data_IF_159149002713
#
_entry.id   IF_159149002713
#
_cell.length_a   1.000
_cell.length_b   1.000
_cell.length_c   1.000
_cell.angle_alpha   90.00
_cell.angle_beta   90.00
_cell.angle_gamma   90.00
#
_symmetry.space_group_name_H-M   'P 1'
#
loop_
_entity.id
_entity.type
_entity.pdbx_description
1 polymer ?
#
# COMPACT_ATOMS: atom_id res chain seq x y z
N UNK A 1 5.76 18.59 12.68
CA UNK A 1 6.00 17.24 12.11
C UNK A 1 4.52 16.52 12.33
N UNK A 2 3.80 15.78 11.50
CA UNK A 2 2.96 14.92 12.42
C UNK A 2 2.92 14.04 13.09
N UNK A 3 2.64 13.61 14.33
CA UNK A 3 2.92 12.35 15.10
C UNK A 3 2.96 11.22 14.61
N UNK A 4 2.35 11.01 13.52
CA UNK A 4 2.11 9.82 12.84
C UNK A 4 3.86 9.38 12.18
N UNK A 5 4.89 10.22 11.59
CA UNK A 5 6.22 9.68 11.82
C UNK A 5 7.31 9.56 12.71
N UNK A 6 6.92 9.82 13.86
CA UNK A 6 7.11 10.02 15.06
C UNK A 6 7.69 8.32 16.24
N UNK A 7 6.83 7.55 14.78
CA UNK A 7 6.77 6.10 15.46
C UNK A 7 7.47 5.29 14.40
N UNK A 8 7.57 4.01 14.69
CA UNK A 8 7.91 2.77 14.14
C UNK A 8 6.91 2.77 12.64
N UNK A 9 7.27 2.45 11.56
CA UNK A 9 6.64 2.28 9.86
C UNK A 9 6.75 1.08 9.53
N UNK A 10 5.85 0.33 9.23
CA UNK A 10 6.02 -1.29 8.94
C UNK A 10 5.52 -1.21 7.26
N UNK A 11 6.45 -1.52 6.52
CA UNK A 11 5.98 -1.75 5.08
C UNK A 11 5.75 -2.82 4.31
N UNK A 12 4.50 -2.83 3.80
CA UNK A 12 3.67 -4.10 3.24
C UNK A 12 4.13 -4.32 1.69
N UNK A 13 5.02 -4.62 1.48
CA UNK A 13 5.07 -4.73 -0.15
C UNK A 13 3.63 -5.16 -1.33
N UNK A 14 3.66 -5.36 -2.40
CA UNK A 14 2.92 -5.81 -3.55
C UNK A 14 3.27 -6.88 -3.98
N UNK A 15 2.10 -7.50 -4.38
CA UNK A 15 1.90 -9.12 -5.45
C UNK A 15 3.12 -9.21 -5.92
N UNK A 16 3.57 -10.56 -6.00
CA UNK A 16 5.04 -10.91 -6.19
C UNK A 16 6.14 -10.27 -6.33
N UNK A 17 6.34 -9.11 -5.69
CA UNK A 17 7.42 -8.25 -5.47
C UNK A 17 8.05 -8.67 -4.19
N UNK A 18 9.67 -8.84 -4.53
CA UNK A 18 10.57 -9.09 -3.10
C UNK A 18 10.62 -8.01 -2.26
N UNK A 19 10.56 -8.42 -1.00
CA UNK A 19 10.67 -7.18 0.09
C UNK A 19 12.28 -6.63 -0.25
N UNK A 20 12.91 -7.27 -0.46
CA UNK A 20 14.45 -6.43 -0.63
C UNK A 20 13.88 -5.38 -1.67
N UNK A 21 13.19 -5.61 -2.35
CA UNK A 21 12.64 -4.54 -3.62
C UNK A 21 12.70 -2.74 -2.69
N UNK A 22 11.89 -2.35 -1.24
CA UNK A 22 11.58 -1.81 -0.99
C UNK A 22 12.97 -1.53 0.40
N UNK A 23 14.17 -1.92 -0.10
CA UNK A 23 15.05 -1.63 0.95
C UNK A 23 15.21 -0.32 0.71
N UNK A 24 15.81 0.08 -0.27
CA UNK A 24 16.05 1.57 -0.83
C UNK A 24 14.91 2.55 0.07
N UNK A 25 13.98 2.30 -0.49
CA UNK A 25 12.48 3.42 0.67
C UNK A 25 12.51 3.09 1.70
N UNK A 26 13.05 2.03 2.60
CA UNK A 26 12.80 1.89 4.01
C UNK A 26 14.30 2.72 4.59
N UNK A 27 15.38 2.74 4.00
CA UNK A 27 16.68 3.12 4.34
C UNK A 27 16.39 4.86 4.03
N UNK A 28 15.65 4.92 2.85
CA UNK A 28 15.39 6.69 2.59
C UNK A 28 14.52 7.11 3.41
N UNK A 29 13.18 6.85 3.89
CA UNK A 29 12.79 7.04 5.23
C UNK A 29 12.87 6.68 6.19
N UNK A 30 13.69 5.88 6.67
CA UNK A 30 14.34 5.79 8.35
C UNK A 30 15.59 7.01 8.37
N UNK A 31 16.26 7.68 7.54
CA UNK A 31 17.21 8.41 7.26
C UNK A 31 16.78 10.24 7.58
N UNK A 32 15.45 10.25 6.69
CA UNK A 32 14.38 11.30 6.64
C UNK A 32 13.98 11.62 8.19
N UNK A 33 13.10 10.51 8.82
CA UNK A 33 12.59 10.91 9.85
C UNK A 33 13.10 10.39 11.15
N UNK A 34 14.28 9.41 11.09
CA UNK A 34 14.70 8.74 12.21
C UNK A 34 14.12 7.79 12.67
N UNK A 35 13.10 7.11 12.82
CA UNK A 35 12.41 6.28 13.08
C UNK A 35 12.86 4.49 12.35
N UNK A 36 12.72 3.58 13.66
CA UNK A 36 12.41 2.39 12.88
C UNK A 36 11.85 2.28 11.45
N UNK A 37 12.11 1.48 10.20
CA UNK A 37 11.60 1.39 9.23
C UNK A 37 11.57 -0.47 9.43
N UNK A 38 10.61 -1.66 9.02
CA UNK A 38 10.54 -2.38 9.24
C UNK A 38 9.67 -3.01 7.48
N UNK A 39 10.53 -4.00 6.78
CA UNK A 39 9.41 -4.33 5.64
C UNK A 39 8.79 -6.29 6.00
N UNK A 40 7.64 -6.05 6.44
CA UNK A 40 7.36 -7.20 6.23
C UNK A 40 7.69 -8.29 5.43
N UNK A 41 8.70 -9.46 5.66
CA UNK A 41 9.08 -10.75 4.66
C UNK A 41 8.14 -11.60 4.26
N UNK A 42 7.91 -11.22 2.87
CA UNK A 42 6.46 -11.78 2.18
C UNK A 42 7.37 -12.44 0.81
N UNK A 43 7.66 -13.93 0.66
CA UNK A 43 8.18 -14.41 -0.32
C UNK A 43 7.21 -14.53 -1.53
N UNK A 44 7.45 -15.03 -2.62
CA UNK A 44 7.07 -15.00 -3.72
C UNK A 44 5.65 -16.04 -3.90
N UNK A 45 6.07 -16.71 -3.14
CA UNK A 45 5.31 -17.89 -2.69
C UNK A 45 4.17 -18.01 -1.95
N UNK A 46 4.54 -17.53 -0.65
CA UNK A 46 3.06 -16.57 -0.02
C UNK A 46 2.18 -15.74 -0.91
N UNK A 47 3.04 -14.96 -1.51
CA UNK A 47 1.79 -14.12 -2.28
C UNK A 47 1.24 -14.95 -3.68
N UNK A 48 1.78 -16.21 -4.10
CA UNK A 48 0.75 -16.70 -4.75
C UNK A 48 -0.47 -17.29 -4.57
N UNK A 49 -0.02 -17.48 -3.11
CA UNK A 49 -0.99 -18.29 -2.18
C UNK A 49 -2.27 -17.29 -1.67
N UNK A 50 -2.12 -16.36 -1.90
CA UNK A 50 -2.95 -14.94 -1.98
C UNK A 50 -4.28 -15.08 -2.70
N UNK A 51 -4.14 -15.90 -3.94
CA UNK A 51 -5.55 -16.51 -4.67
C UNK A 51 -6.91 -16.75 -3.57
N UNK A 52 -5.85 -17.91 -2.53
CA UNK A 52 -7.30 -17.99 -1.11
C UNK A 52 -6.64 -17.42 0.26
N UNK A 53 -7.79 -17.42 1.16
CA UNK A 53 -7.69 -16.72 2.11
C UNK A 53 -6.87 -17.14 3.00
N UNK A 54 -6.35 -18.55 2.55
CA UNK A 54 -5.16 -19.12 3.84
C UNK A 54 -3.71 -17.94 3.35
N UNK A 55 -3.31 -17.78 2.32
CA UNK A 55 -2.51 -16.94 1.80
C UNK A 55 -2.36 -15.57 2.32
N UNK A 56 -3.65 -14.93 2.47
CA UNK A 56 -4.10 -13.62 3.11
C UNK A 56 -3.72 -13.84 4.65
N UNK A 57 -4.33 -14.78 5.29
CA UNK A 57 -3.87 -15.22 6.59
C UNK A 57 -2.38 -15.11 7.21
N UNK A 58 -1.64 -15.87 6.47
CA UNK A 58 -0.15 -15.86 6.46
C UNK A 58 0.60 -15.01 6.35
N UNK A 59 -0.23 -13.55 5.42
CA UNK A 59 0.84 -12.33 5.40
C UNK A 59 0.13 -11.77 6.76
N UNK A 60 -0.59 -11.55 6.91
CA UNK A 60 -1.55 -10.85 7.91
C UNK A 60 -1.09 -11.11 9.48
N UNK A 61 -0.57 -12.65 9.43
CA UNK A 61 0.09 -13.50 10.84
C UNK A 61 1.46 -12.79 11.11
N UNK A 62 1.89 -12.21 9.62
CA UNK A 62 3.42 -12.10 9.73
C UNK A 62 2.91 -9.88 10.44
N UNK A 63 2.20 -9.73 9.81
CA UNK A 63 1.87 -8.08 9.87
C UNK A 63 1.72 -8.04 11.48
N UNK A 64 0.70 -8.56 11.95
CA UNK A 64 0.31 -8.90 13.60
C UNK A 64 1.35 -8.69 13.93
N UNK A 65 2.62 -9.83 13.87
CA UNK A 65 4.11 -10.22 14.90
C UNK A 65 4.44 -9.09 14.78
N UNK A 66 5.11 -7.93 13.45
CA UNK A 66 5.80 -7.35 13.64
C UNK A 66 5.11 -5.86 14.40
N UNK A 67 3.98 -5.78 13.73
CA UNK A 67 3.25 -4.94 14.86
C UNK A 67 2.90 -4.54 16.29
N UNK A 68 3.05 -6.30 16.41
CA UNK A 68 2.94 -5.90 18.10
C UNK A 68 3.98 -6.02 18.31
N UNK A 69 5.27 -6.67 17.96
CA UNK A 69 6.83 -5.95 18.96
C UNK A 69 6.97 -4.54 18.29
N UNK A 70 6.71 -3.78 17.32
CA UNK A 70 7.52 -2.81 17.28
C UNK A 70 6.06 -1.34 17.41
N UNK A 71 4.90 -1.53 17.86
CA UNK A 71 4.32 -0.83 18.95
C UNK A 71 4.54 -1.12 20.23
N UNK A 72 4.89 -2.16 21.12
CA UNK A 72 5.69 -2.02 22.63
C UNK A 72 6.80 -1.39 22.40
N UNK A 73 7.66 -0.83 21.52
CA UNK A 73 8.75 -0.10 21.36
C UNK A 73 8.48 1.42 21.38
N UNK A 74 7.55 1.23 20.78
CA UNK A 74 6.82 2.69 20.34
C UNK A 74 6.66 3.67 21.47
N UNK A 75 6.90 4.70 22.00
CA UNK A 75 6.34 5.61 22.45
C UNK A 75 5.56 6.12 22.51
N UNK A 76 4.21 6.08 21.73
CA UNK A 76 3.04 5.96 21.36
C UNK A 76 2.65 4.93 21.47
N UNK A 77 2.81 3.66 21.67
CA UNK A 77 2.43 2.64 21.59
C UNK A 77 1.65 1.94 20.37
N UNK A 78 1.75 2.83 19.25
CA UNK A 78 1.31 2.64 17.70
C UNK A 78 2.74 2.88 16.79
N UNK A 79 2.40 2.26 15.50
CA UNK A 79 2.81 2.16 14.42
C UNK A 79 1.94 2.88 13.11
N UNK A 80 2.70 3.75 12.39
CA UNK A 80 2.39 3.81 11.11
C UNK A 80 2.92 2.39 9.45
N UNK A 81 1.44 2.01 9.47
CA UNK A 81 1.58 1.30 8.25
C UNK A 81 1.72 1.72 6.79
N UNK A 82 2.32 1.41 5.74
CA UNK A 82 2.57 1.38 4.15
C UNK A 82 2.21 0.17 3.74
N UNK A 83 1.36 0.60 3.00
CA UNK A 83 0.69 -0.60 1.96
C UNK A 83 1.23 -0.66 0.77
N UNK A 84 1.78 -0.92 -0.23
CA UNK A 84 2.20 -0.78 -1.70
C UNK A 84 1.18 -2.25 -2.63
N UNK A 85 0.37 -1.36 -3.41
CA UNK A 85 0.10 -2.01 -4.23
C UNK A 85 -1.11 -3.29 -3.27
N UNK A 86 -1.68 -4.74 -3.62
CA UNK A 86 -1.90 -5.63 -2.67
C UNK A 86 -1.81 -4.94 -1.41
N UNK A 87 -0.38 -4.90 -1.17
CA UNK A 87 -0.20 -4.75 0.31
C UNK A 87 -1.18 -3.78 0.92
N UNK A 88 -1.46 -2.45 0.89
CA UNK A 88 -2.36 -1.64 1.17
C UNK A 88 -4.00 -2.56 1.02
N UNK A 89 -4.28 -3.41 0.36
CA UNK A 89 -5.31 -4.19 0.57
C UNK A 89 -5.57 -5.03 1.85
N UNK A 90 -4.26 -5.78 1.99
CA UNK A 90 -4.28 -6.90 3.67
C UNK A 90 -4.30 -5.64 4.52
N UNK A 91 -3.44 -4.58 4.39
CA UNK A 91 -3.55 -3.73 5.58
C UNK A 91 -4.32 -3.30 6.00
N UNK A 92 -5.53 -2.75 5.33
CA UNK A 92 -6.67 -2.18 5.36
C UNK A 92 -7.80 -3.40 6.48
N UNK A 93 -7.55 -4.99 5.77
CA UNK A 93 -8.14 -6.08 6.44
C UNK A 93 -7.31 -6.65 7.81
N UNK A 94 -6.17 -6.14 7.87
CA UNK A 94 -5.75 -5.96 9.39
C UNK A 94 -6.12 -5.31 10.23
N UNK A 95 -6.01 -3.60 9.54
CA UNK A 95 -6.97 -2.76 11.03
C UNK A 95 -8.38 -3.16 11.49
N UNK A 96 -8.89 -4.25 10.52
CA UNK A 96 -10.66 -4.78 10.99
C UNK A 96 -10.61 -5.67 12.03
N UNK A 97 -11.79 -4.96 12.85
CA UNK A 97 -12.44 -6.19 13.66
C UNK A 97 -13.56 -7.22 13.14
N UNK A 98 -13.07 -7.50 11.78
CA UNK A 98 -13.65 -8.64 11.02
C UNK A 98 -12.88 -9.58 11.25
N UNK A 99 -13.66 -11.20 11.59
CA UNK A 99 -13.72 -12.27 11.63
C UNK A 99 -12.61 -12.73 9.89
N UNK A 100 -11.89 -13.08 10.17
CA UNK A 100 -11.15 -13.98 8.74
C UNK A 100 -10.15 -14.77 9.19
N UNK A 101 -10.60 -15.93 8.28
CA UNK A 101 -9.68 -16.97 8.49
C UNK A 101 -9.43 -17.24 9.86
N UNK A 102 -10.38 -17.50 11.01
CA UNK A 102 -10.32 -17.81 12.21
C UNK A 102 -9.42 -16.91 13.11
N UNK A 103 -9.70 -15.28 12.76
CA UNK A 103 -8.46 -14.45 13.39
C UNK A 103 -9.49 -13.32 13.23
N UNK A 104 -9.23 -12.63 14.45
CA UNK A 104 -9.42 -10.95 14.58
C UNK A 104 -8.43 -10.22 14.85
N UNK A 105 -8.03 -9.14 13.95
CA UNK A 105 -6.42 -8.52 13.87
C UNK A 105 -6.47 -7.14 14.69
N UNK A 106 -8.12 -6.57 14.92
CA UNK A 106 -8.02 -5.36 15.19
C UNK A 106 -6.61 -4.05 15.11
N UNK A 107 -6.07 -4.74 14.19
CA UNK A 107 -4.87 -3.32 14.01
C UNK A 107 -4.81 -1.86 14.59
N UNK A 108 -6.08 -1.76 14.07
CA UNK A 108 -6.86 -0.14 14.26
C UNK A 108 -5.86 0.20 16.03
N UNK A 109 -5.90 -1.12 16.90
CA UNK A 109 -5.65 -0.84 18.07
C UNK A 109 -4.27 -0.48 17.90
N UNK A 110 -3.47 -1.10 17.33
CA UNK A 110 -1.91 -0.88 17.22
C UNK A 110 -1.26 0.35 16.55
N UNK A 111 -2.17 1.02 15.27
CA UNK A 111 -1.57 1.67 14.32
C UNK A 111 -2.67 2.46 14.20
N UNK A 112 -2.26 3.98 14.04
CA UNK A 112 -2.98 5.05 13.62
C UNK A 112 -2.84 6.13 12.40
N UNK A 113 -2.27 5.69 11.78
CA UNK A 113 -1.87 5.69 10.42
C UNK A 113 -1.79 4.64 9.07
N UNK A 114 -2.59 4.46 8.48
CA UNK A 114 -2.46 3.98 7.06
C UNK A 114 -1.98 4.72 5.86
N UNK A 115 -0.78 4.46 5.49
CA UNK A 115 -0.31 5.22 3.79
C UNK A 115 -0.83 3.75 2.64
N UNK A 116 -1.64 4.76 1.95
CA UNK A 116 -1.37 3.00 0.90
C UNK A 116 -0.63 4.07 -0.58
N UNK A 117 0.15 2.90 -1.22
CA UNK A 117 1.01 3.54 -2.69
C UNK A 117 0.24 2.66 -3.68
N UNK A 118 -0.38 3.20 -4.96
CA UNK A 118 -0.83 2.46 -5.55
C UNK A 118 -1.59 1.08 -5.68
N UNK A 119 -2.58 1.38 -4.65
CA UNK A 119 -3.69 -0.29 -4.22
C UNK A 119 -4.53 0.15 -4.34
N UNK A 120 -5.01 -1.10 -5.36
CA UNK A 120 -6.24 -0.39 -5.76
C UNK A 120 -7.74 -0.75 -4.89
N UNK A 121 -7.47 0.24 -4.32
CA UNK A 121 -8.48 0.26 -3.35
C UNK A 121 -10.31 0.71 -3.04
N UNK A 122 -10.40 1.08 -4.77
CA UNK A 122 -11.49 1.63 -5.46
C UNK A 122 -11.87 0.68 -6.54
N UNK A 123 -11.54 -0.71 -6.65
CA UNK A 123 -11.72 -1.60 -8.38
C UNK A 123 -12.87 -1.32 -8.53
N UNK A 124 -13.17 -1.41 -9.52
CA UNK A 124 -14.50 -1.84 -10.06
C UNK A 124 -14.93 -2.72 -10.11
N UNK A 125 -13.75 -4.26 -10.76
CA UNK A 125 -13.43 -5.05 -10.91
C UNK A 125 -12.75 -6.09 -9.97
N UNK A 126 -12.67 -6.72 -8.99
CA UNK A 126 -11.75 -6.67 -7.92
C UNK A 126 -11.77 -8.45 -7.78
N UNK A 127 -10.70 -9.09 -7.55
CA UNK A 127 -10.73 -10.62 -7.09
C UNK A 127 -11.56 -10.69 -5.56
N UNK A 128 -12.50 -12.04 -5.35
CA UNK A 128 -13.06 -12.03 -4.39
C UNK A 128 -12.92 -11.62 -2.90
N UNK A 129 -11.48 -11.40 -2.63
CA UNK A 129 -10.79 -11.58 -1.74
C UNK A 129 -10.82 -9.74 -1.60
N UNK A 130 -10.39 -8.88 -2.78
CA UNK A 130 -10.44 -7.71 -2.49
C UNK A 130 -11.83 -7.40 -2.28
N UNK A 131 -12.71 -7.72 -3.44
CA UNK A 131 -13.98 -7.18 -3.21
C UNK A 131 -14.55 -7.29 -1.85
N UNK A 132 -14.49 -8.54 -0.90
CA UNK A 132 -14.04 -8.64 0.46
C UNK A 132 -14.57 -7.16 0.96
N UNK A 133 -12.96 -7.03 0.91
CA UNK A 133 -12.15 -6.01 1.69
C UNK A 133 -13.32 -4.52 1.62
N UNK A 134 -13.28 -4.69 0.07
CA UNK A 134 -13.82 -3.14 -0.24
C UNK A 134 -15.14 -2.77 0.14
N UNK A 135 -16.34 -4.10 0.05
CA UNK A 135 -17.46 -4.26 0.30
C UNK A 135 -17.66 -3.65 1.97
N UNK A 136 -16.79 -4.51 2.50
CA UNK A 136 -16.88 -4.60 4.30
C UNK A 136 -16.23 -3.34 4.64
N UNK A 137 -15.70 -2.87 3.88
CA UNK A 137 -14.55 -1.60 4.39
C UNK A 137 -14.77 -0.84 3.65
N UNK A 138 -16.00 -0.06 2.99
CA UNK A 138 -15.66 0.85 2.18
C UNK A 138 -14.89 1.90 2.54
N UNK A 139 -14.01 2.81 1.84
CA UNK A 139 -13.23 4.20 1.61
C UNK A 139 -12.58 3.75 3.23
N UNK A 140 -12.40 5.03 3.78
CA UNK A 140 -11.37 5.30 5.11
C UNK A 140 -12.17 4.80 6.21
N UNK A 141 -12.66 3.57 6.54
CA UNK A 141 -13.72 3.26 7.43
C UNK A 141 -13.62 3.39 8.73
N UNK A 142 -12.25 2.96 9.32
CA UNK A 142 -11.94 3.42 10.55
C UNK A 142 -11.56 4.50 11.01
N UNK A 143 -11.82 6.10 10.09
CA UNK A 143 -11.33 7.74 9.99
C UNK A 143 -10.88 8.15 11.54
N UNK A 144 -11.94 7.37 12.46
CA UNK A 144 -12.02 7.61 13.82
C UNK A 144 -10.64 7.80 14.64
N UNK A 145 -10.22 6.46 14.14
CA UNK A 145 -9.35 5.77 15.38
C UNK A 145 -7.73 5.69 14.03
N UNK A 146 -7.21 5.82 13.28
CA UNK A 146 -6.50 5.47 11.82
C UNK A 146 -6.33 6.83 10.99
N UNK A 147 -5.40 7.80 10.41
CA UNK A 147 -5.98 8.44 9.32
C UNK A 147 -5.55 7.66 8.20
N UNK A 148 -5.63 8.07 6.99
CA UNK A 148 -6.03 7.55 5.80
C UNK A 148 -5.41 8.22 4.60
N UNK A 149 -4.10 7.88 3.99
CA UNK A 149 -3.42 8.59 3.11
C UNK A 149 -3.53 7.52 1.80
N UNK A 150 -3.77 8.05 0.40
CA UNK A 150 -3.66 7.34 -0.79
C UNK A 150 -3.19 7.99 -1.36
N UNK A 151 -1.88 7.52 -2.09
CA UNK A 151 -1.36 8.16 -3.12
C UNK A 151 -1.28 7.14 -4.12
N UNK A 152 -1.88 8.14 -5.24
CA UNK A 152 -2.11 7.37 -7.02
C UNK A 152 -1.24 8.20 -7.55
N UNK A 153 -0.44 7.18 -8.61
CA UNK A 153 0.59 7.95 -9.51
C UNK A 153 -0.12 8.04 -10.92
N UNK A 154 0.09 8.79 -11.84
CA UNK A 154 0.16 9.07 -12.96
C UNK A 154 1.38 8.99 -14.01
N UNK A 155 1.00 8.20 -14.84
CA UNK A 155 2.61 7.77 -15.42
C UNK A 155 2.38 8.22 -17.54
N UNK A 156 3.08 8.87 -17.86
CA UNK A 156 2.82 9.02 -19.27
C UNK A 156 3.27 7.44 -19.99
N UNK A 157 2.90 7.24 -20.30
CA UNK A 157 3.12 5.82 -20.82
C UNK A 157 3.41 6.02 -22.38
N UNK A 158 3.73 7.08 -22.61
CA UNK A 158 4.89 8.08 -23.81
C UNK A 158 5.82 8.39 -23.63
N UNK A 159 5.90 8.56 -22.17
CA UNK A 159 6.99 9.34 -21.46
C UNK A 159 8.84 8.24 -21.35
N UNK A 160 9.51 9.31 -21.64
CA UNK A 160 10.53 8.98 -21.04
C UNK A 160 10.80 7.76 -19.79
N UNK A 161 10.31 8.22 -18.69
CA UNK A 161 10.21 7.29 -17.59
C UNK A 161 9.59 5.24 -17.90
N UNK A 162 8.46 5.95 -19.07
CA UNK A 162 7.95 4.65 -18.82
C UNK A 162 8.67 3.50 -19.47
N UNK A 163 8.17 2.27 -18.95
CA UNK A 163 8.99 1.01 -19.87
C UNK A 163 8.33 -0.07 -20.89
N UNK A 164 8.48 -0.41 -21.63
CA UNK A 164 7.84 -1.83 -22.25
C UNK A 164 7.03 -2.50 -21.53
N UNK A 165 7.08 -3.11 -20.16
CA UNK A 165 6.08 -3.76 -19.62
C UNK A 165 4.90 -2.50 -19.29
N UNK A 166 4.96 -1.35 -18.88
CA UNK A 166 3.99 -0.66 -18.10
C UNK A 166 3.14 -0.19 -20.31
N UNK A 167 3.84 -0.31 -21.26
CA UNK A 167 3.06 -0.45 -21.91
C UNK A 167 2.50 -1.39 -22.50
N UNK A 168 2.69 -2.07 -22.31
CA UNK A 168 2.32 -3.82 -22.54
C UNK A 168 1.21 -4.04 -21.69
N UNK A 169 1.30 -3.77 -20.49
CA UNK A 169 0.54 -4.51 -19.08
C UNK A 169 -0.61 -3.46 -18.91
N UNK A 170 -0.59 -1.97 -19.44
CA UNK A 170 -1.14 -0.94 -18.29
C UNK A 170 -2.63 -1.14 -19.06
N UNK A 171 -3.04 -0.86 -20.61
CA UNK A 171 -4.55 -0.79 -21.01
C UNK A 171 -5.29 -2.27 -20.52
N UNK A 172 -4.75 -3.44 -20.35
CA UNK A 172 -5.21 -5.10 -19.51
C UNK A 172 -5.72 -4.29 -18.38
N UNK A 173 -4.45 -3.97 -17.60
CA UNK A 173 -4.92 -4.23 -15.92
C UNK A 173 -5.48 -2.99 -15.88
N UNK A 174 -6.24 -2.02 -16.76
CA UNK A 174 -6.86 -0.66 -16.36
C UNK A 174 -7.95 -1.40 -16.65
N UNK A 175 -8.45 -2.22 -18.03
CA UNK A 175 -9.94 -2.36 -18.12
C UNK A 175 -10.34 -3.54 -17.26
N UNK A 176 -8.79 -4.50 -16.49
CA UNK A 176 -9.76 -5.54 -15.28
C UNK A 176 -9.75 -4.89 -13.80
N UNK A 177 -9.36 -3.32 -13.53
CA UNK A 177 -9.41 -2.76 -12.32
C UNK A 177 -10.75 -1.87 -12.33
N UNK A 178 -11.06 -1.18 -13.61
CA UNK A 178 -11.73 -0.01 -13.91
C UNK A 178 -12.90 -0.20 -14.80
N UNK A 179 -12.76 -1.22 -15.46
CA UNK A 179 -13.80 -1.72 -16.66
C UNK A 179 -13.80 -0.53 -18.24
N UNK A 180 -12.73 0.12 -17.83
CA UNK A 180 -11.96 1.33 -19.13
C UNK A 180 -10.28 1.13 -19.28
N UNK A 181 -9.88 1.11 -20.04
CA UNK A 181 -8.65 0.86 -20.79
C UNK A 181 -7.85 1.98 -20.90
N UNK A 182 -8.83 3.04 -21.33
CA UNK A 182 -8.68 4.62 -21.41
C UNK A 182 -8.41 5.32 -20.54
N UNK A 183 -7.63 5.26 -19.04
CA UNK A 183 -7.32 5.87 -17.99
C UNK A 183 -6.10 6.13 -17.59
N UNK A 184 -5.96 7.44 -16.64
CA UNK A 184 -4.89 7.79 -16.18
C UNK A 184 -4.52 6.16 -15.10
N UNK A 185 -2.95 6.55 -15.03
CA UNK A 185 -2.95 5.31 -13.90
C UNK A 185 -1.30 5.38 -13.81
N UNK A 186 -0.77 4.54 -12.86
CA UNK A 186 0.50 4.32 -12.65
C UNK A 186 1.46 2.91 -13.82
N UNK A 187 0.52 2.79 -14.35
CA UNK A 187 1.26 1.72 -15.58
C UNK A 187 0.62 1.03 -14.82
N UNK A 188 0.07 0.11 -14.00
CA UNK A 188 -0.54 -0.88 -13.57
C UNK A 188 -2.25 -0.70 -12.89
N UNK A 189 -2.34 0.47 -11.67
CA UNK A 189 -3.39 0.98 -11.59
C UNK A 189 -3.85 2.10 -11.71
N UNK A 190 -5.38 1.91 -12.32
CA UNK A 190 -6.29 3.29 -12.52
C UNK A 190 -6.05 4.16 -11.36
N UNK A 191 -5.80 5.84 -11.35
CA UNK A 191 -5.21 6.64 -10.38
C UNK A 191 -6.56 6.37 -9.32
N UNK A 192 -8.03 6.63 -10.21
CA UNK A 192 -9.02 6.51 -9.59
C UNK A 192 -9.25 5.21 -8.81
N UNK A 193 -8.97 4.44 -9.12
CA UNK A 193 -8.64 2.90 -8.45
C UNK A 193 -7.93 3.27 -7.04
N UNK A 194 -6.74 3.76 -7.16
CA UNK A 194 -5.62 4.07 -6.00
C UNK A 194 -6.38 4.97 -4.78
N UNK A 195 -6.79 6.09 -5.23
CA UNK A 195 -7.69 7.01 -4.40
C UNK A 195 -8.46 6.87 -3.57
N UNK A 196 -8.36 6.43 -1.93
CA UNK A 196 -9.46 5.70 -1.28
C UNK A 196 -10.42 6.84 -0.90
N UNK A 197 -12.32 6.70 -0.49
CA UNK A 197 -13.43 7.29 -0.28
C UNK A 197 -12.52 8.14 1.27
N UNK A 198 -12.43 9.18 1.85
CA UNK A 198 -12.17 9.93 2.63
C UNK A 198 -11.11 9.64 3.42
N UNK A 199 -10.21 9.48 2.73
CA UNK A 199 -8.93 9.87 2.49
C UNK A 199 -7.91 10.93 2.56
N UNK A 200 -6.87 11.58 2.75
CA UNK A 200 -5.92 12.22 2.29
C UNK A 200 -5.89 11.61 0.92
N UNK A 201 -5.68 12.54 0.06
CA UNK A 201 -5.92 11.70 -1.44
C UNK A 201 -4.42 12.43 -1.72
N UNK A 202 -3.40 11.61 -2.54
CA UNK A 202 -2.25 12.98 -2.99
C UNK A 202 -1.70 12.16 -4.39
N UNK A 203 -1.85 12.62 -5.69
CA UNK A 203 -2.09 12.33 -7.23
C UNK A 203 -0.31 12.67 -7.10
N UNK A 204 0.80 11.44 -7.60
CA UNK A 204 1.74 11.96 -7.65
C UNK A 204 2.26 11.94 -9.97
N UNK A 205 2.52 13.02 -10.28
CA UNK A 205 3.04 12.85 -11.55
C UNK A 205 4.11 12.05 -12.06
N UNK A 206 4.29 11.71 -12.96
CA UNK A 206 5.54 10.76 -13.66
C UNK A 206 5.58 9.59 -12.50
N UNK A 207 4.56 8.99 -12.09
CA UNK A 207 4.90 7.67 -10.93
C UNK A 207 4.67 6.69 -11.62
N UNK A 208 5.54 6.14 -11.69
CA UNK A 208 5.01 4.14 -12.01
C UNK A 208 4.99 3.44 -10.89
N UNK A 209 3.80 2.05 -10.99
CA UNK A 209 3.63 1.17 -9.78
C UNK A 209 4.84 0.45 -9.50
N UNK A 210 6.13 0.61 -10.25
CA UNK A 210 6.90 0.01 -9.72
C UNK A 210 8.40 -0.61 -10.65
N UNK A 211 9.33 -0.41 -10.56
CA UNK A 211 10.43 -0.55 -10.92
C UNK A 211 10.36 -1.18 -12.25
N UNK A 212 9.69 -2.04 -12.56
CA UNK A 212 9.32 -2.68 -13.91
C UNK A 212 8.42 -1.72 -14.54
N UNK A 213 7.66 -1.29 -13.88
CA UNK A 213 6.92 -0.13 -14.61
C UNK A 213 7.58 1.13 -15.79
N UNK A 214 8.43 1.77 -14.02
CA UNK A 214 8.85 2.98 -14.71
C UNK A 214 10.52 3.12 -14.10
N UNK A 215 11.41 4.50 -14.53
CA UNK A 215 12.41 4.66 -13.89
C UNK A 215 12.03 5.69 -11.84
N UNK A 216 11.12 6.01 -12.48
CA UNK A 216 10.42 6.50 -11.31
C UNK A 216 9.33 6.08 -10.81
N UNK A 217 9.02 5.43 -9.36
CA UNK A 217 8.12 4.62 -9.19
C UNK A 217 7.75 5.40 -7.48
N UNK A 218 6.95 4.66 -6.74
CA UNK A 218 6.49 5.10 -5.44
C UNK A 218 7.51 5.16 -4.45
N UNK A 219 8.46 3.92 -4.43
CA UNK A 219 9.69 3.86 -4.04
C UNK A 219 11.16 4.48 -3.71
N UNK A 220 11.39 4.99 -5.26
CA UNK A 220 12.45 5.81 -5.79
C UNK A 220 12.37 7.45 -5.17
N UNK A 221 13.79 7.22 -4.46
CA UNK A 221 13.95 8.71 -3.13
C UNK A 221 13.38 9.63 -3.91
N UNK A 222 13.20 10.43 -4.97
CA UNK A 222 12.50 11.48 -5.06
C UNK A 222 11.07 11.82 -5.32
N UNK A 223 10.55 10.16 -5.04
CA UNK A 223 9.07 10.15 -5.34
C UNK A 223 8.88 9.86 -3.59
N UNK A 224 9.41 8.78 -2.75
CA UNK A 224 9.28 8.90 -0.95
C UNK A 224 9.84 10.32 -0.58
N UNK A 225 10.21 11.20 -1.14
CA UNK A 225 10.28 12.80 -0.41
C UNK A 225 9.52 13.30 -0.80
N UNK A 226 8.70 13.47 -2.26
CA UNK A 226 7.77 14.03 -2.27
C UNK A 226 6.02 13.36 -1.99
N UNK A 227 5.93 11.85 -1.84
CA UNK A 227 4.78 11.96 -0.56
C UNK A 227 4.68 11.91 0.16
N UNK A 228 6.02 11.89 1.08
CA UNK A 228 6.27 11.71 2.40
C UNK A 228 6.15 13.18 2.95
N UNK A 229 6.39 13.96 1.97
CA UNK A 229 6.53 15.54 2.68
C UNK A 229 4.78 16.13 2.44
N UNK A 230 3.97 15.56 1.64
CA UNK A 230 2.97 15.75 1.47
C UNK A 230 2.09 15.04 2.75
N UNK A 231 2.22 13.78 2.84
CA UNK A 231 2.00 12.97 3.97
C UNK A 231 2.21 13.28 5.75
N UNK A 232 3.15 13.92 6.01
CA UNK A 232 3.35 14.83 6.83
C UNK A 232 2.69 16.07 7.19
N UNK A 233 2.12 16.95 6.26
CA UNK A 233 1.81 18.20 6.30
C UNK A 233 -0.04 18.01 6.97
#
# INVERSE_FOLDING_TARGET
MNTYFNQPIIILGGFLINSSAYKEMSEYIQSRINTKVEIVPVTKIEWLSTNWSFGWKIILDKVEKIVKELSQESSTNKVTLIGHSSGGMILRLYLSDLLFSGNIYNGKNYANCLITLGSPNQAKRATYLRNFVSSRLPGSFYSTDVSYISVAGELDLNGPIATRTSLRLSKSSYRALNGNRDVIGDGLVPRDSALLIGSKQVVMKETAHGKAFGKDWYGSKNKVEEWLNIASR
#
